data_IF_619646691762
#
_entry.id   IF_619646691762
#
_cell.length_a   1.000
_cell.length_b   1.000
_cell.length_c   1.000
_cell.angle_alpha   90.00
_cell.angle_beta   90.00
_cell.angle_gamma   90.00
#
_symmetry.space_group_name_H-M   'P 1'
#
loop_
_entity.id
_entity.type
_entity.pdbx_description
1 polymer ?
#
# COMPACT_ATOMS: atom_id res chain seq x y z
N UNK A 1 -12.03 7.93 0.67
CA UNK A 1 -11.57 7.24 0.35
C UNK A 1 -11.99 7.31 -1.55
N UNK A 2 -12.99 7.50 -2.10
CA UNK A 2 -13.33 7.70 -3.46
C UNK A 2 -13.55 8.89 -4.02
N UNK A 3 -13.04 10.28 -2.90
CA UNK A 3 -12.77 11.51 -3.10
C UNK A 3 -10.83 11.74 -3.49
N UNK A 4 -10.18 10.46 -2.61
CA UNK A 4 -9.06 10.31 -2.09
C UNK A 4 -8.44 10.11 -3.24
N UNK A 5 -9.13 8.65 -4.20
CA UNK A 5 -7.96 7.93 -4.89
C UNK A 5 -9.07 7.54 -6.00
N UNK A 6 -8.44 7.12 -7.10
CA UNK A 6 -9.15 5.71 -7.73
C UNK A 6 -9.07 4.72 -7.73
N UNK A 7 -10.08 4.43 -7.35
CA UNK A 7 -10.27 2.77 -6.34
C UNK A 7 -10.20 2.11 -7.58
N UNK A 8 -10.84 1.84 -8.88
CA UNK A 8 -10.61 1.05 -9.58
C UNK A 8 -9.10 0.52 -10.06
N UNK A 9 -8.24 1.87 -10.06
CA UNK A 9 -7.15 1.44 -10.45
C UNK A 9 -6.31 0.55 -9.43
N UNK A 10 -6.13 0.78 -8.11
CA UNK A 10 -6.03 0.71 -6.51
C UNK A 10 -6.25 -0.89 -6.96
N UNK A 11 -8.26 -1.17 -6.75
CA UNK A 11 -8.31 -2.69 -6.55
C UNK A 11 -7.51 -3.46 -8.00
N UNK A 12 -7.22 -2.87 -9.08
CA UNK A 12 -6.44 -3.58 -10.25
C UNK A 12 -5.04 -4.14 -9.83
N UNK A 13 -4.58 -3.13 -8.95
CA UNK A 13 -3.38 -3.45 -8.41
C UNK A 13 -3.20 -4.78 -7.05
N UNK A 14 -4.46 -4.65 -6.74
CA UNK A 14 -4.55 -5.42 -5.53
C UNK A 14 -4.56 -6.64 -6.39
N UNK A 15 -5.48 -6.93 -7.35
CA UNK A 15 -5.85 -7.82 -7.64
C UNK A 15 -4.48 -8.79 -8.50
N UNK A 16 -3.53 -7.92 -8.83
CA UNK A 16 -2.66 -8.44 -9.36
C UNK A 16 -1.45 -8.82 -8.18
N UNK A 17 -1.26 -8.39 -6.55
CA UNK A 17 -0.71 -9.01 -5.97
C UNK A 17 -1.21 -10.15 -5.50
N UNK A 18 -2.52 -10.14 -5.15
CA UNK A 18 -3.48 -11.43 -4.95
C UNK A 18 -2.80 -12.79 -6.13
N UNK A 19 -2.72 -12.35 -7.32
CA UNK A 19 -2.24 -13.42 -8.00
C UNK A 19 -0.88 -13.36 -7.56
N UNK A 20 0.26 -12.71 -7.49
CA UNK A 20 1.59 -13.32 -6.82
C UNK A 20 1.54 -14.37 -5.53
N UNK A 21 0.36 -13.85 -4.36
CA UNK A 21 0.62 -14.39 -3.64
C UNK A 21 0.17 -15.89 -3.70
N UNK A 22 -0.70 -15.88 -4.97
CA UNK A 22 -1.25 -17.04 -5.06
C UNK A 22 -0.07 -18.30 -6.19
N UNK A 23 0.61 -17.48 -6.93
CA UNK A 23 1.78 -18.39 -7.72
C UNK A 23 2.97 -18.77 -6.41
N UNK A 24 2.86 -17.80 -5.47
CA UNK A 24 3.56 -17.88 -4.27
C UNK A 24 3.31 -19.04 -3.11
N UNK A 25 2.55 -19.56 -3.71
CA UNK A 25 1.35 -20.71 -2.35
C UNK A 25 1.89 -22.00 -3.73
N UNK A 26 1.59 -22.32 -5.03
CA UNK A 26 1.85 -22.85 -6.14
C UNK A 26 3.53 -23.04 -6.20
N UNK A 27 4.34 -21.99 -5.74
CA UNK A 27 5.76 -22.35 -6.08
C UNK A 27 5.98 -23.45 -4.73
N UNK A 28 5.72 -22.83 -3.68
CA UNK A 28 5.68 -23.85 -2.06
C UNK A 28 5.08 -25.41 -2.08
N UNK A 29 4.18 -25.50 -3.10
CA UNK A 29 3.30 -26.51 -3.26
C UNK A 29 4.03 -27.58 -4.47
N UNK A 30 4.83 -27.07 -5.30
CA UNK A 30 5.65 -27.71 -6.48
C UNK A 30 7.22 -27.46 -5.65
N UNK A 31 7.14 -27.75 -4.39
CA UNK A 31 8.94 -27.49 -3.79
C UNK A 31 10.17 -26.90 -5.08
N UNK A 32 9.46 -25.88 -5.44
CA UNK A 32 10.39 -24.59 -6.20
C UNK A 32 11.64 -23.87 -5.18
N UNK A 33 12.79 -23.93 -5.81
CA UNK A 33 14.01 -23.31 -5.25
C UNK A 33 13.71 -22.22 -3.85
N UNK A 34 14.16 -21.83 -2.55
CA UNK A 34 13.95 -21.03 -1.73
C UNK A 34 14.04 -19.95 -2.48
N UNK A 35 15.28 -19.76 -2.49
CA UNK A 35 15.86 -18.32 -3.74
C UNK A 35 14.88 -17.92 -4.81
N UNK A 36 14.21 -18.55 -5.12
CA UNK A 36 12.89 -18.22 -5.97
C UNK A 36 12.09 -17.50 -5.51
N UNK A 37 11.33 -18.01 -4.18
CA UNK A 37 10.41 -17.89 -3.92
C UNK A 37 10.41 -16.77 -3.18
N UNK A 38 11.54 -16.66 -2.33
CA UNK A 38 12.22 -15.03 -2.01
C UNK A 38 12.03 -14.40 -3.03
N UNK A 39 12.59 -14.55 -4.08
CA UNK A 39 12.34 -13.12 -4.92
C UNK A 39 11.04 -13.26 -5.49
N UNK A 40 9.80 -13.76 -5.31
CA UNK A 40 8.51 -13.39 -5.71
C UNK A 40 8.24 -12.77 -4.37
N UNK A 41 8.28 -13.04 -3.36
CA UNK A 41 7.93 -12.46 -2.34
C UNK A 41 8.18 -11.08 -2.26
N UNK A 42 9.72 -10.79 -2.50
CA UNK A 42 9.96 -9.35 -2.31
C UNK A 42 9.29 -8.69 -3.79
N UNK A 43 9.25 -9.68 -4.90
CA UNK A 43 7.77 -8.34 -5.83
C UNK A 43 6.69 -8.28 -4.99
N UNK A 44 5.81 -9.07 -4.31
CA UNK A 44 4.49 -9.17 -3.74
C UNK A 44 4.97 -7.84 -2.85
N UNK A 45 6.02 -7.68 -2.27
CA UNK A 45 6.01 -7.05 -1.13
C UNK A 45 6.18 -5.06 -1.61
N UNK A 46 7.08 -5.30 -2.70
CA UNK A 46 7.09 -4.07 -3.35
C UNK A 46 5.80 -3.67 -4.09
N UNK A 47 5.52 -4.53 -4.58
CA UNK A 47 4.21 -3.82 -5.23
C UNK A 47 2.97 -3.56 -4.01
N UNK A 48 2.68 -4.36 -3.10
CA UNK A 48 1.96 -3.88 -1.87
C UNK A 48 2.66 -2.39 -1.43
N UNK A 49 3.65 -2.47 -1.33
CA UNK A 49 4.36 -1.18 -0.80
C UNK A 49 4.04 -0.04 -1.70
N UNK A 50 4.19 0.22 -3.24
CA UNK A 50 3.80 0.93 -4.14
C UNK A 50 2.36 1.10 -4.14
N UNK A 51 1.20 0.56 -3.94
CA UNK A 51 0.25 0.66 -3.57
C UNK A 51 -0.52 1.72 -2.59
N UNK A 52 0.70 1.31 -1.01
CA UNK A 52 0.49 1.73 0.25
C UNK A 52 0.85 3.37 -0.10
N UNK A 53 1.66 3.50 -0.77
CA UNK A 53 2.42 4.66 -1.74
C UNK A 53 1.02 5.62 -2.30
N UNK A 54 0.33 4.97 -3.14
CA UNK A 54 -0.69 6.03 -3.96
C UNK A 54 -1.69 6.19 -2.96
N UNK A 55 -1.73 5.00 -1.97
CA UNK A 55 -2.95 5.70 -0.93
C UNK A 55 -2.85 7.01 -0.24
N UNK A 56 -1.32 6.76 0.79
CA UNK A 56 -0.89 7.94 0.71
C UNK A 56 -0.39 9.36 0.29
N UNK A 57 -0.54 9.32 -1.02
CA UNK A 57 -0.05 10.36 -2.24
C UNK A 57 -2.21 11.00 -1.50
N UNK A 58 -3.35 9.92 -2.40
CA UNK A 58 -4.55 9.96 -2.08
C UNK A 58 -5.26 10.58 -0.86
N UNK A 59 -4.27 10.54 -0.19
CA UNK A 59 -4.97 11.09 1.18
C UNK A 59 -4.46 12.49 1.41
N UNK A 60 -2.99 12.45 1.50
CA UNK A 60 -2.56 14.18 1.51
C UNK A 60 -3.42 14.89 0.60
N UNK A 61 -3.48 14.17 -0.79
CA UNK A 61 -4.25 15.58 -1.73
C UNK A 61 -5.55 15.73 -1.09
N UNK A 62 -5.83 15.17 -0.63
CA UNK A 62 -7.62 15.37 -0.37
C UNK A 62 -7.83 15.09 1.17
N UNK A 63 -7.71 14.41 1.93
CA UNK A 63 -8.30 14.40 3.49
C UNK A 63 -7.43 15.13 4.20
N UNK A 64 -6.06 16.00 4.07
CA UNK A 64 -5.30 16.38 4.92
C UNK A 64 -5.28 17.48 4.49
N UNK A 65 -5.32 18.07 2.60
CA UNK A 65 -5.47 19.13 2.48
C UNK A 65 -6.68 19.82 3.39
N UNK A 66 -8.14 19.28 2.67
CA UNK A 66 -9.52 19.13 3.61
C UNK A 66 -9.29 20.11 5.33
N UNK A 67 -8.43 18.67 6.00
CA UNK A 67 -8.27 19.25 7.02
C UNK A 67 -7.92 20.00 7.74
N UNK A 68 -6.61 20.58 6.67
CA UNK A 68 -6.31 21.76 7.29
C UNK A 68 -6.80 23.21 6.76
N UNK A 69 -7.20 23.09 5.58
CA UNK A 69 -7.66 24.21 4.89
C UNK A 69 -9.43 24.68 5.69
N UNK A 70 -10.24 23.59 6.23
CA UNK A 70 -11.71 23.84 6.71
C UNK A 70 -11.74 23.18 7.95
N UNK A 71 -10.55 22.80 8.83
CA UNK A 71 -10.82 21.84 9.95
C UNK A 71 -9.80 22.17 11.04
N UNK A 72 -9.47 21.28 12.06
CA UNK A 72 -8.37 21.48 12.87
C UNK A 72 -6.99 20.85 12.19
N UNK A 73 -6.26 22.00 12.08
CA UNK A 73 -4.92 21.95 11.44
C UNK A 73 -3.93 21.00 12.00
N UNK A 74 -3.70 21.10 13.76
CA UNK A 74 -2.90 20.55 14.28
C UNK A 74 -2.81 19.44 14.64
N UNK A 75 -4.55 18.84 14.63
CA UNK A 75 -4.78 17.47 14.73
C UNK A 75 -4.66 16.74 13.26
N UNK A 76 -5.06 17.45 12.52
CA UNK A 76 -4.84 16.59 10.96
C UNK A 76 -3.17 16.44 10.62
N UNK A 77 -2.55 16.97 10.81
CA UNK A 77 -0.65 17.15 10.94
C UNK A 77 -0.59 15.72 11.74
N UNK A 78 -0.77 16.12 13.07
CA UNK A 78 -0.71 14.89 14.38
C UNK A 78 -1.26 13.09 13.48
N UNK A 79 -2.48 13.49 12.82
CA UNK A 79 -3.19 12.17 12.60
C UNK A 79 -2.11 11.53 11.27
N UNK A 80 -1.98 12.73 10.71
CA UNK A 80 -0.91 12.18 9.55
C UNK A 80 0.59 11.54 9.44
N UNK A 81 1.27 12.32 10.39
CA UNK A 81 2.17 11.89 10.76
C UNK A 81 2.16 10.12 11.46
N UNK A 82 1.04 10.32 12.26
CA UNK A 82 1.29 8.61 12.57
C UNK A 82 1.07 7.52 11.94
N UNK A 83 0.54 7.98 10.46
CA UNK A 83 0.00 7.47 9.67
C UNK A 83 1.16 7.43 9.07
N UNK A 84 2.29 7.98 9.00
CA UNK A 84 3.45 8.23 7.59
C UNK A 84 4.66 7.06 8.88
N UNK A 85 4.29 7.04 10.02
CA UNK A 85 5.52 6.82 10.58
C UNK A 85 5.08 5.37 10.60
N UNK A 86 4.24 5.03 10.98
CA UNK A 86 3.49 3.38 10.75
C UNK A 86 3.75 3.06 9.16
N UNK A 87 4.01 3.26 8.21
CA UNK A 87 3.78 2.87 6.90
C UNK A 87 5.60 3.22 6.44
N UNK A 88 6.20 4.41 7.20
CA UNK A 88 7.81 3.88 7.20
C UNK A 88 8.34 2.95 7.99
N UNK A 89 7.54 2.28 8.66
CA UNK A 89 8.69 1.15 9.22
C UNK A 89 8.12 -0.03 8.81
N UNK A 90 9.25 -0.14 8.14
CA UNK A 90 9.50 -1.27 6.79
C UNK A 90 10.52 -1.93 7.64
N UNK A 91 9.56 -3.47 8.02
CA UNK A 91 11.01 -4.47 8.45
C UNK A 91 10.76 -5.49 7.04
#
# INVERSE_FOLDING_TARGET
MRQCMDIPKIQTRIKKIEGQLRAISEMVDKDVPCEEILIQINAAKSALHKVGQVVLEGHLQHCVREGIEHGDADKTIADFAKAVEHFSRMS
#
